data_IF_198762493430
#
_entry.id   IF_198762493430
#
_cell.length_a   1.000
_cell.length_b   1.000
_cell.length_c   1.000
_cell.angle_alpha   90.00
_cell.angle_beta   90.00
_cell.angle_gamma   90.00
#
_symmetry.space_group_name_H-M   'P 1'
#
loop_
_entity.id
_entity.type
_entity.pdbx_description
1 polymer ?
#
# COMPACT_ATOMS: atom_id res chain seq x y z
N UNK A 1 -22.48 -26.91 -13.83
CA UNK A 1 -21.28 -26.52 -14.81
C UNK A 1 -19.80 -26.46 -14.33
N UNK A 2 -18.75 -27.21 -14.63
CA UNK A 2 -17.45 -26.63 -13.80
C UNK A 2 -16.60 -25.90 -14.98
N UNK A 3 -16.41 -24.54 -14.95
CA UNK A 3 -15.71 -23.65 -15.89
C UNK A 3 -14.13 -23.89 -15.41
N UNK A 4 -13.29 -24.13 -16.41
CA UNK A 4 -11.64 -24.13 -15.97
C UNK A 4 -11.32 -23.12 -16.05
N UNK A 5 -10.54 -21.78 -15.26
CA UNK A 5 -10.04 -20.95 -15.72
C UNK A 5 -8.72 -20.90 -15.37
N UNK A 6 -7.92 -20.88 -16.50
CA UNK A 6 -6.35 -20.62 -16.90
C UNK A 6 -5.83 -19.43 -16.48
N UNK A 7 -4.93 -19.65 -15.03
CA UNK A 7 -4.03 -17.96 -14.76
C UNK A 7 -2.64 -18.11 -16.02
N UNK A 8 -2.66 -17.06 -15.98
CA UNK A 8 -1.19 -16.72 -17.01
C UNK A 8 0.37 -17.37 -15.61
N UNK A 9 1.07 -18.04 -16.36
CA UNK A 9 2.62 -18.50 -16.13
C UNK A 9 3.27 -17.45 -14.66
N UNK A 10 3.20 -18.02 -13.62
CA UNK A 10 3.75 -16.71 -12.66
C UNK A 10 3.03 -16.03 -11.82
N UNK A 11 1.69 -16.25 -12.20
CA UNK A 11 0.22 -15.53 -11.57
C UNK A 11 0.44 -15.89 -10.17
N UNK A 12 1.04 -16.95 -9.28
CA UNK A 12 0.89 -17.63 -8.41
C UNK A 12 1.79 -16.30 -7.55
N UNK A 13 3.25 -16.02 -8.02
CA UNK A 13 3.73 -14.81 -7.16
C UNK A 13 2.98 -13.75 -6.80
N UNK A 14 1.99 -13.30 -6.85
CA UNK A 14 1.45 -12.26 -6.05
C UNK A 14 0.88 -12.80 -5.28
N UNK A 15 0.53 -14.05 -4.87
CA UNK A 15 0.21 -14.43 -2.95
C UNK A 15 1.24 -14.30 -2.43
N UNK A 16 2.57 -14.43 -2.24
CA UNK A 16 3.46 -13.89 -1.29
C UNK A 16 3.30 -12.32 -1.30
N UNK A 17 3.10 -11.49 -2.66
CA UNK A 17 2.93 -10.42 -2.36
C UNK A 17 1.93 -9.91 -2.05
N UNK A 18 1.16 -10.32 -1.57
CA UNK A 18 -0.19 -9.93 -0.85
C UNK A 18 -0.13 -9.96 0.65
N UNK A 19 0.75 -11.28 0.88
CA UNK A 19 0.92 -11.93 2.23
C UNK A 19 1.74 -10.56 2.85
N UNK A 20 2.62 -9.89 1.97
CA UNK A 20 3.45 -9.05 2.78
C UNK A 20 2.74 -7.99 2.98
N UNK A 21 1.69 -7.60 2.26
CA UNK A 21 0.85 -6.37 3.02
C UNK A 21 0.41 -6.53 4.08
N UNK A 22 -0.13 -7.40 4.43
CA UNK A 22 -0.82 -8.39 5.69
C UNK A 22 0.53 -7.77 6.74
N UNK A 23 1.36 -8.36 6.72
CA UNK A 23 3.06 -8.29 7.67
C UNK A 23 3.20 -6.63 7.88
N UNK A 24 2.85 -5.74 6.50
CA UNK A 24 2.71 -4.62 6.51
C UNK A 24 1.94 -3.76 7.85
N UNK A 25 0.64 -3.99 7.49
CA UNK A 25 -0.14 -3.69 8.35
C UNK A 25 -0.21 -3.79 9.66
N UNK A 26 -0.18 -5.26 10.09
CA UNK A 26 0.12 -5.88 11.37
C UNK A 26 1.02 -5.08 11.82
N UNK A 27 2.62 -4.65 11.28
CA UNK A 27 3.90 -4.04 11.75
C UNK A 27 3.36 -2.33 12.05
N UNK A 28 2.45 -1.73 11.42
CA UNK A 28 1.89 -0.28 11.79
C UNK A 28 0.84 -0.53 12.40
N UNK A 29 0.14 -1.48 12.39
CA UNK A 29 -1.05 -1.43 14.26
C UNK A 29 -0.01 -1.78 15.28
N UNK A 30 0.81 -2.30 15.16
CA UNK A 30 1.34 -2.44 16.56
C UNK A 30 2.28 -1.51 16.85
N UNK A 31 3.00 -0.55 16.21
CA UNK A 31 3.36 0.65 16.28
C UNK A 31 2.33 1.39 16.47
N UNK A 32 1.49 2.36 15.82
CA UNK A 32 0.39 2.90 16.23
C UNK A 32 -0.48 2.65 18.21
N UNK A 33 -0.30 0.91 18.32
CA UNK A 33 -0.58 0.41 19.68
C UNK A 33 0.10 0.98 20.22
N UNK A 34 1.53 0.98 19.87
CA UNK A 34 2.75 1.29 21.21
C UNK A 34 2.60 2.88 21.47
N UNK A 35 2.73 3.82 20.42
CA UNK A 35 2.53 4.94 21.02
C UNK A 35 1.68 5.67 21.79
N UNK A 36 -0.33 4.87 21.40
CA UNK A 36 -0.93 5.51 22.11
C UNK A 36 -0.90 5.15 23.46
N UNK A 37 -0.24 3.64 23.56
CA UNK A 37 -0.26 3.09 25.00
C UNK A 37 0.79 4.57 25.81
N UNK A 38 1.62 4.30 25.23
CA UNK A 38 2.93 5.46 25.88
C UNK A 38 2.43 6.31 25.93
N UNK A 39 1.62 7.30 24.88
CA UNK A 39 0.76 8.71 24.85
C UNK A 39 -0.66 8.73 26.40
N UNK A 40 -0.75 7.70 26.58
CA UNK A 40 -2.01 7.72 27.52
C UNK A 40 -3.21 7.98 26.90
N UNK A 41 -3.41 7.70 25.00
CA UNK A 41 -4.18 8.07 24.76
C UNK A 41 -5.57 6.68 24.91
N UNK A 42 -6.83 7.31 25.40
CA UNK A 42 -7.56 6.39 25.50
C UNK A 42 -8.96 5.92 24.22
N UNK A 43 -9.37 4.84 23.95
CA UNK A 43 -10.09 4.32 23.28
C UNK A 43 -11.15 5.13 23.96
N UNK A 44 -12.24 5.82 22.73
CA UNK A 44 -12.11 5.48 21.47
C UNK A 44 -11.46 6.87 20.50
N UNK A 45 -10.68 7.76 21.45
CA UNK A 45 -10.14 8.22 20.43
C UNK A 45 -9.06 8.11 19.23
N UNK A 46 -9.18 8.71 18.14
CA UNK A 46 -8.54 8.15 16.89
C UNK A 46 -7.01 9.05 16.86
N UNK A 47 -6.90 10.13 17.16
CA UNK A 47 -5.60 10.84 17.20
C UNK A 47 -5.61 11.58 18.75
N UNK A 48 -4.63 11.99 19.25
CA UNK A 48 -4.35 12.95 20.27
C UNK A 48 -4.68 14.37 19.64
N UNK A 49 -4.97 15.18 20.50
CA UNK A 49 -5.77 16.08 20.13
C UNK A 49 -4.03 17.30 20.21
N UNK A 50 -4.70 18.74 19.61
CA UNK A 50 -3.30 19.73 19.30
C UNK A 50 -2.87 19.96 20.76
N UNK A 51 -3.22 19.97 21.56
CA UNK A 51 -2.85 20.29 22.90
C UNK A 51 -2.24 19.18 23.24
N UNK A 52 -2.66 18.09 23.41
CA UNK A 52 -1.99 16.53 24.19
C UNK A 52 -0.63 16.33 23.31
N UNK A 53 -0.42 16.62 21.78
CA UNK A 53 0.44 16.25 20.68
C UNK A 53 1.43 17.28 21.23
N UNK A 54 1.34 18.78 21.70
CA UNK A 54 2.07 19.48 21.64
C UNK A 54 3.15 19.49 23.00
N UNK A 55 2.06 18.90 24.35
CA UNK A 55 2.57 18.37 25.68
C UNK A 55 3.50 17.31 26.08
N UNK A 56 3.39 16.20 24.41
CA UNK A 56 3.68 15.06 24.42
C UNK A 56 4.35 14.28 23.40
N UNK A 57 5.43 14.44 22.92
CA UNK A 57 6.20 13.68 22.24
C UNK A 57 5.48 12.43 21.54
N UNK A 58 5.02 11.50 22.44
CA UNK A 58 5.05 10.41 22.31
C UNK A 58 3.26 10.31 21.85
N UNK A 59 2.66 11.52 22.11
CA UNK A 59 1.26 11.63 21.63
C UNK A 59 1.25 12.39 19.86
N UNK A 60 2.75 13.03 19.83
CA UNK A 60 2.85 13.36 18.94
C UNK A 60 3.19 12.33 17.95
N UNK A 61 4.06 11.52 17.88
CA UNK A 61 4.83 10.27 17.73
C UNK A 61 3.13 9.32 17.24
N UNK A 62 2.33 9.05 18.10
CA UNK A 62 0.94 8.22 18.07
C UNK A 62 0.37 8.84 16.76
N UNK A 63 0.33 10.43 16.64
CA UNK A 63 -0.82 10.93 15.65
C UNK A 63 0.09 10.50 14.41
N UNK A 64 1.50 10.42 14.18
CA UNK A 64 2.27 10.26 13.14
C UNK A 64 2.14 8.88 12.39
N UNK A 65 2.19 8.21 13.58
CA UNK A 65 2.06 6.32 13.13
C UNK A 65 0.85 6.12 12.61
N UNK A 66 -0.27 6.69 13.29
CA UNK A 66 -1.64 6.92 12.79
C UNK A 66 -2.11 7.07 11.54
N UNK A 67 -1.25 8.19 11.15
CA UNK A 67 -1.00 8.63 9.72
C UNK A 67 -0.81 7.98 9.34
N UNK A 68 0.76 7.42 8.98
CA UNK A 68 1.44 6.51 8.10
C UNK A 68 0.47 5.22 7.71
N UNK A 69 -0.69 4.89 8.81
CA UNK A 69 -1.06 3.25 8.62
C UNK A 69 -2.42 3.95 7.99
N UNK A 70 -3.05 4.88 8.42
CA UNK A 70 -4.32 5.31 7.82
C UNK A 70 -3.85 5.20 5.93
N UNK A 71 -2.82 5.92 6.04
CA UNK A 71 -1.99 6.48 4.52
C UNK A 71 -2.16 5.10 3.47
N UNK A 72 -1.41 3.91 4.22
CA UNK A 72 -1.24 2.70 3.95
C UNK A 72 -3.06 1.83 3.23
N UNK A 73 -3.35 1.95 4.42
CA UNK A 73 -5.13 1.86 4.04
C UNK A 73 -5.63 2.08 2.82
N UNK A 74 -5.43 3.50 2.85
CA UNK A 74 -5.97 4.03 1.45
C UNK A 74 -5.28 3.75 0.36
N UNK A 75 -4.29 3.73 0.09
CA UNK A 75 -3.12 2.94 -0.70
C UNK A 75 -4.00 1.96 -1.38
N UNK A 76 -3.84 0.59 -0.15
CA UNK A 76 -4.13 -0.66 -0.70
C UNK A 76 -5.41 -0.88 -1.60
N UNK A 77 -6.54 -0.61 -1.71
CA UNK A 77 -7.48 -0.93 -2.75
C UNK A 77 -6.76 -0.63 -4.29
N UNK A 78 -6.37 0.75 -4.59
CA UNK A 78 -5.61 1.20 -5.62
C UNK A 78 -4.39 0.40 -6.28
N UNK A 79 -3.59 -0.08 -5.16
CA UNK A 79 -2.40 -1.39 -5.56
C UNK A 79 -2.83 -2.51 -5.73
N UNK A 80 -3.75 -2.54 -4.83
CA UNK A 80 -4.40 -4.57 -5.46
C UNK A 80 -5.32 -4.45 -6.62
N UNK A 81 -5.92 -3.12 -6.79
CA UNK A 81 -6.59 -3.50 -8.43
C UNK A 81 -5.85 -3.06 -9.19
N UNK A 82 -4.33 -2.61 -9.18
CA UNK A 82 -3.52 -2.49 -10.26
C UNK A 82 -2.63 -3.81 -10.16
N UNK A 83 -2.43 -4.58 -9.20
CA UNK A 83 -1.51 -5.37 -9.35
C UNK A 83 -2.48 -6.74 -9.97
N UNK A 84 -3.61 -6.84 -9.38
CA UNK A 84 -4.62 -7.73 -10.32
C UNK A 84 -4.52 -7.48 -11.70
N UNK A 85 -5.32 -6.70 -12.05
CA UNK A 85 -5.53 -6.22 -13.29
C UNK A 85 -4.15 -6.83 -14.12
N UNK A 86 -2.87 -5.78 -14.03
CA UNK A 86 -1.44 -6.09 -14.73
C UNK A 86 -0.95 -7.20 -14.52
N UNK A 87 -1.11 -8.19 -13.26
CA UNK A 87 -0.72 -9.39 -13.11
C UNK A 87 -1.66 -10.72 -13.97
N UNK A 88 -2.64 -10.36 -14.51
CA UNK A 88 -3.62 -10.84 -15.90
C UNK A 88 -2.85 -10.98 -16.73
N UNK A 89 -1.70 -9.83 -17.54
CA UNK A 89 -0.70 -10.01 -18.69
C UNK A 89 0.73 -10.02 -18.34
N UNK A 90 1.30 -9.48 -17.05
CA UNK A 90 2.22 -9.49 -16.61
C UNK A 90 2.47 -9.63 -14.86
N UNK A 91 2.42 -10.63 -14.73
CA UNK A 91 2.06 -11.37 -12.83
C UNK A 91 3.76 -11.31 -12.47
N UNK A 92 4.68 -11.46 -12.96
CA UNK A 92 5.93 -11.20 -12.75
C UNK A 92 6.31 -9.62 -11.96
N UNK A 93 6.04 -9.16 -13.24
CA UNK A 93 6.06 -7.46 -12.80
C UNK A 93 4.90 -6.90 -11.60
N UNK A 94 4.07 -7.58 -11.60
CA UNK A 94 2.77 -6.77 -10.53
C UNK A 94 3.35 -7.35 -9.65
N UNK A 95 3.72 -8.57 -9.20
CA UNK A 95 3.96 -9.00 -7.73
C UNK A 95 5.29 -8.15 -7.43
N UNK A 96 6.32 -8.40 -8.27
CA UNK A 96 7.76 -7.22 -7.57
C UNK A 96 6.98 -6.14 -6.86
N UNK A 97 6.22 -5.22 -8.09
CA UNK A 97 5.68 -3.95 -8.01
C UNK A 97 5.31 -4.02 -6.41
N UNK A 98 4.15 -4.82 -5.78
CA UNK A 98 3.32 -4.52 -4.67
C UNK A 98 4.46 -5.65 -3.66
N UNK A 99 4.95 -6.12 -3.71
CA UNK A 99 6.23 -6.44 -2.89
C UNK A 99 7.31 -5.05 -2.53
N UNK A 100 7.53 -4.63 -3.70
CA UNK A 100 8.54 -3.41 -3.79
C UNK A 100 8.05 -2.57 -3.40
N UNK A 101 6.71 -1.81 -3.51
CA UNK A 101 5.52 -0.96 -2.79
C UNK A 101 5.47 -1.43 -1.11
N UNK A 102 5.24 -2.75 -0.45
CA UNK A 102 4.85 -2.79 0.78
C UNK A 102 6.30 -2.11 1.43
N UNK A 103 7.84 -2.94 0.71
CA UNK A 103 8.73 -2.91 1.26
C UNK A 103 9.27 -1.09 1.67
N UNK A 104 8.43 -0.30 0.67
CA UNK A 104 8.60 1.17 0.64
C UNK A 104 7.85 1.80 1.71
N UNK A 105 6.92 1.16 1.84
CA UNK A 105 5.69 1.48 2.77
C UNK A 105 6.35 1.19 4.62
N UNK A 106 7.50 0.60 4.53
CA UNK A 106 8.00 0.31 5.87
C UNK A 106 8.91 1.56 6.18
N UNK A 107 9.90 2.37 5.02
CA UNK A 107 10.39 3.35 5.13
C UNK A 107 9.61 4.71 5.59
N UNK A 108 8.90 4.65 4.93
CA UNK A 108 7.50 5.81 5.08
C UNK A 108 7.29 5.65 6.47
N UNK A 109 6.85 4.37 7.19
CA UNK A 109 6.55 4.55 8.46
C UNK A 109 7.56 4.86 9.00
N UNK A 110 8.54 4.12 8.97
CA UNK A 110 9.80 4.82 9.60
C UNK A 110 10.32 6.21 9.87
N UNK A 111 10.59 7.07 8.72
CA UNK A 111 10.48 8.47 8.43
C UNK A 111 9.13 8.75 9.35
N UNK A 112 8.35 8.39 9.12
CA UNK A 112 6.93 9.08 9.71
C UNK A 112 7.19 9.20 11.53
N UNK A 113 7.43 7.91 12.30
CA UNK A 113 7.94 7.77 13.35
C UNK A 113 8.95 8.85 13.95
N UNK A 114 9.76 9.34 13.14
CA UNK A 114 10.79 10.70 13.49
C UNK A 114 10.13 11.88 13.81
N UNK A 115 8.71 11.87 13.59
CA UNK A 115 7.77 13.80 14.16
C UNK A 115 8.38 14.63 13.15
N UNK A 116 9.35 14.37 12.40
CA UNK A 116 9.44 15.37 11.24
C UNK A 116 8.95 14.72 10.09
N UNK A 117 7.77 15.80 9.23
CA UNK A 117 7.58 15.16 7.73
C UNK A 117 8.41 15.27 7.11
N UNK A 118 9.79 15.93 7.47
CA UNK A 118 10.86 16.06 5.69
C UNK A 118 11.50 14.55 6.01
N UNK A 119 11.53 13.96 6.85
CA UNK A 119 12.02 12.23 7.39
C UNK A 119 11.31 11.19 6.42
N UNK A 120 9.72 11.57 6.26
CA UNK A 120 8.74 10.44 5.40
C UNK A 120 9.50 10.32 3.90
N UNK A 121 9.88 11.44 3.05
CA UNK A 121 10.52 11.31 2.11
C UNK A 121 11.69 10.66 1.95
N UNK A 122 11.80 9.41 1.89
CA UNK A 122 13.11 8.42 2.04
C UNK A 122 13.05 8.04 0.04
N UNK A 123 14.25 7.84 -0.13
CA UNK A 123 14.89 7.60 -1.34
C UNK A 123 14.06 6.22 -1.37
N UNK A 124 13.77 5.28 -0.52
CA UNK A 124 13.13 4.16 -0.89
C UNK A 124 11.42 4.62 -0.92
N UNK A 125 10.89 4.80 0.05
CA UNK A 125 9.81 5.80 -0.50
C UNK A 125 9.35 6.17 -2.28
N UNK A 126 10.38 7.40 -2.38
CA UNK A 126 9.94 7.82 -3.43
C UNK A 126 10.29 6.94 -4.53
N UNK A 127 11.00 5.91 -4.54
CA UNK A 127 11.23 4.65 -5.51
C UNK A 127 9.96 3.50 -5.55
N UNK A 128 9.80 3.31 -4.68
CA UNK A 128 7.96 3.08 -3.97
C UNK A 128 6.57 3.74 -4.83
N UNK A 129 6.47 4.81 -5.18
CA UNK A 129 5.92 6.06 -5.34
C UNK A 129 6.41 5.63 -7.39
N UNK A 130 7.41 5.81 -7.40
CA UNK A 130 7.30 5.74 -9.13
C UNK A 130 7.24 3.90 -9.12
N UNK A 131 7.31 2.91 -8.79
CA UNK A 131 6.72 1.59 -9.06
C UNK A 131 5.40 1.67 -8.71
N UNK A 132 4.48 1.90 -7.90
CA UNK A 132 3.33 2.14 -7.94
C UNK A 132 2.78 2.88 -9.36
N UNK A 133 3.37 4.34 -9.22
CA UNK A 133 2.90 4.60 -10.84
C UNK A 133 3.05 4.15 -12.34
N UNK A 134 4.06 3.10 -12.21
CA UNK A 134 4.37 2.10 -13.30
C UNK A 134 3.52 0.80 -13.17
N UNK A 135 3.14 0.33 -12.08
CA UNK A 135 2.16 -0.83 -12.09
C UNK A 135 0.97 -0.43 -12.20
N UNK A 136 -0.14 1.40 -12.12
CA UNK A 136 -0.88 1.70 -12.54
C UNK A 136 -1.32 1.80 -13.99
N UNK A 137 0.15 2.58 -14.40
CA UNK A 137 0.16 3.02 -15.75
C UNK A 137 0.09 1.49 -16.61
N UNK A 138 0.84 0.12 -16.27
CA UNK A 138 0.62 -0.92 -16.95
C UNK A 138 -0.70 -1.72 -16.73
N UNK A 139 -1.65 -1.60 -15.59
CA UNK A 139 -2.96 -2.11 -15.32
C UNK A 139 -3.54 -1.33 -16.26
N UNK A 140 -3.84 -0.01 -16.50
CA UNK A 140 -4.52 1.11 -17.60
C UNK A 140 -4.22 0.37 -18.72
N UNK A 141 -3.07 0.05 -19.22
CA UNK A 141 -2.70 -0.20 -20.66
C UNK A 141 -3.28 -1.52 -20.61
N UNK A 142 -3.50 -2.67 -20.18
CA UNK A 142 -3.97 -3.92 -20.03
C UNK A 142 -5.59 -4.17 -20.27
N UNK A 143 -6.07 -3.04 -19.20
CA UNK A 143 -7.28 -2.49 -19.38
C UNK A 143 -7.97 -2.02 -21.17
N UNK A 144 -6.94 -0.92 -21.69
CA UNK A 144 -7.03 -0.53 -22.58
C UNK A 144 -6.89 -0.91 -23.98
N UNK A 145 -6.23 -2.42 -23.78
CA UNK A 145 -5.81 -2.97 -24.96
C UNK A 145 -6.99 -3.76 -25.18
N UNK A 146 -8.02 -4.55 -24.15
CA UNK A 146 -9.08 -5.43 -23.94
C UNK A 146 -9.92 -4.86 -24.28
N UNK A 147 -10.05 -3.50 -23.71
CA UNK A 147 -11.28 -3.08 -24.41
C UNK A 147 -11.32 -2.26 -25.79
N UNK A 148 -10.37 -2.30 -26.93
CA UNK A 148 -10.06 -1.86 -28.04
C UNK A 148 -10.42 -3.41 -28.67
N UNK A 149 -9.64 -4.17 -28.15
CA UNK A 149 -10.00 -5.91 -28.84
C UNK A 149 -11.39 -6.36 -28.65
N UNK A 150 -12.45 -5.86 -27.73
CA UNK A 150 -13.43 -6.39 -27.16
C UNK A 150 -14.70 -5.43 -28.75
N UNK A 151 -14.15 -4.02 -28.32
CA UNK A 151 -14.75 -3.29 -29.30
C UNK A 151 -14.68 -3.79 -30.98
N UNK A 152 -13.29 -4.07 -31.13
CA UNK A 152 -12.92 -4.45 -32.53
C UNK A 152 -13.62 -5.78 -33.23
N UNK A 153 -13.92 -6.78 -32.41
CA UNK A 153 -14.61 -8.03 -32.58
C UNK A 153 -15.84 -7.83 -32.16
N UNK A 154 -16.73 -6.93 -32.10
CA UNK A 154 -18.21 -6.57 -32.22
C UNK A 154 -18.27 -5.81 -33.20
N UNK A 155 -17.31 -4.63 -33.95
CA UNK A 155 -18.02 -3.93 -35.22
C UNK A 155 -17.05 -3.90 -35.94
N UNK A 156 -15.96 -4.77 -36.69
CA UNK A 156 -15.16 -5.56 -37.76
C UNK A 156 -15.39 -6.76 -37.37
#
# INVERSE_FOLDING_TARGET
>A
MSATVTLPEGFHYLAPAFVLTIFLLYGQNITVSRYRKRAGIAYPQMYAEKKQAEDSNDAHLFNCAQRAHQNTLENIPIMYTAALVAGLKYPVFAAASLAFWSLSRVSYTLGYITGDPNKRGTILFKAGIVVSLGVIGLATFVSGAWLCEGLAAKFF
#
